data_IF_940205512481
#
_entry.id   IF_940205512481
#
_cell.length_a   1.000
_cell.length_b   1.000
_cell.length_c   1.000
_cell.angle_alpha   90.00
_cell.angle_beta   90.00
_cell.angle_gamma   90.00
#
_symmetry.space_group_name_H-M   'P 1'
#
loop_
_entity.id
_entity.type
_entity.pdbx_description
1 polymer ?
#
# COMPACT_ATOMS: atom_id res chain seq x y z
N UNK A 1 81.31 -67.65 -11.03
CA UNK A 1 80.41 -67.46 -9.50
C UNK A 1 80.16 -65.85 -9.49
N UNK A 2 80.56 -64.82 -9.90
CA UNK A 2 80.76 -63.66 -9.53
C UNK A 2 79.44 -62.62 -10.40
N UNK A 3 79.34 -63.48 -11.73
CA UNK A 3 78.21 -62.96 -12.56
C UNK A 3 76.47 -63.59 -12.43
N UNK A 4 76.34 -64.71 -11.54
CA UNK A 4 75.32 -64.95 -10.63
C UNK A 4 74.92 -64.07 -9.52
N UNK A 5 75.68 -63.68 -8.69
CA UNK A 5 75.65 -62.62 -7.75
C UNK A 5 75.37 -61.63 -7.73
N UNK A 6 75.98 -61.17 -8.96
CA UNK A 6 75.40 -59.51 -9.96
C UNK A 6 74.16 -59.36 -10.21
N UNK A 7 73.69 -60.91 -11.03
CA UNK A 7 72.31 -60.74 -11.49
C UNK A 7 71.12 -61.08 -10.08
N UNK A 8 71.57 -61.29 -8.91
CA UNK A 8 70.75 -61.95 -7.74
C UNK A 8 70.50 -60.12 -7.46
N UNK A 9 71.73 -59.52 -7.22
CA UNK A 9 71.91 -57.98 -6.44
C UNK A 9 70.74 -57.14 -7.45
N UNK A 10 71.29 -57.20 -9.09
CA UNK A 10 70.09 -56.44 -9.52
C UNK A 10 68.72 -56.70 -9.80
N UNK A 11 68.19 -58.54 -9.29
CA UNK A 11 66.75 -58.79 -9.11
C UNK A 11 66.25 -58.17 -8.11
N UNK A 12 67.39 -58.34 -6.84
CA UNK A 12 66.26 -57.29 -5.35
C UNK A 12 65.96 -56.32 -5.59
N UNK A 13 67.59 -55.61 -6.60
CA UNK A 13 67.31 -53.86 -6.32
C UNK A 13 65.81 -53.53 -7.36
N UNK A 14 65.81 -54.03 -8.42
CA UNK A 14 64.69 -53.93 -9.18
C UNK A 14 63.20 -54.09 -8.26
N UNK A 15 63.43 -55.15 -8.00
CA UNK A 15 62.13 -55.45 -6.96
C UNK A 15 61.90 -55.14 -5.58
N UNK A 16 63.07 -54.11 -5.29
CA UNK A 16 62.70 -53.17 -4.00
C UNK A 16 62.89 -51.63 -4.15
N UNK A 17 62.92 -51.21 -5.81
CA UNK A 17 63.03 -50.27 -6.60
C UNK A 17 61.67 -50.36 -6.80
N UNK A 18 60.83 -51.23 -7.12
CA UNK A 18 59.44 -51.12 -7.40
C UNK A 18 58.93 -50.41 -6.73
N UNK A 19 58.13 -49.29 -6.69
CA UNK A 19 57.32 -48.27 -5.60
C UNK A 19 56.14 -49.34 -4.81
N UNK A 20 55.80 -49.38 -3.87
CA UNK A 20 55.12 -50.03 -3.28
C UNK A 20 53.32 -49.45 -4.15
N UNK A 21 52.86 -50.42 -4.80
CA UNK A 21 51.89 -50.17 -5.39
C UNK A 21 50.61 -49.28 -4.47
N UNK A 22 50.58 -48.37 -4.53
CA UNK A 22 49.30 -47.77 -4.19
C UNK A 22 47.93 -48.24 -4.02
N UNK A 23 47.68 -48.83 -2.27
CA UNK A 23 46.37 -49.39 -2.36
C UNK A 23 45.33 -48.47 -3.82
N UNK A 24 44.78 -49.01 -4.24
CA UNK A 24 43.67 -48.80 -5.01
C UNK A 24 42.83 -47.70 -4.42
N UNK A 25 42.14 -48.20 -2.76
CA UNK A 25 41.14 -48.19 -2.19
C UNK A 25 42.11 -46.57 -1.52
N UNK A 26 43.12 -46.29 -1.50
CA UNK A 26 43.68 -44.91 -0.79
C UNK A 26 43.65 -43.74 -1.38
N UNK A 27 43.95 -44.05 -3.05
CA UNK A 27 44.47 -43.37 -4.07
C UNK A 27 43.07 -42.73 -4.53
N UNK A 28 41.93 -43.48 -4.33
CA UNK A 28 40.63 -43.34 -4.53
C UNK A 28 39.85 -42.58 -3.58
N UNK A 29 40.27 -42.69 -2.23
CA UNK A 29 39.45 -41.95 -0.91
C UNK A 29 40.23 -40.52 -1.10
N UNK A 30 41.55 -41.00 -1.36
CA UNK A 30 42.25 -38.72 -1.71
C UNK A 30 41.92 -38.46 -2.61
N UNK A 31 41.13 -38.96 -3.90
CA UNK A 31 40.83 -38.50 -4.99
C UNK A 31 39.38 -37.97 -4.59
N UNK A 32 38.50 -38.42 -4.10
CA UNK A 32 37.16 -38.08 -3.11
C UNK A 32 37.36 -37.23 -2.50
N UNK A 33 38.49 -37.01 -1.49
CA UNK A 33 38.72 -35.81 -0.38
C UNK A 33 38.95 -34.77 -1.22
N UNK A 34 39.75 -34.71 -2.16
CA UNK A 34 40.22 -33.44 -3.27
C UNK A 34 39.08 -33.20 -4.00
N UNK A 35 38.34 -34.08 -4.43
CA UNK A 35 37.09 -33.77 -5.26
C UNK A 35 36.02 -32.89 -4.18
N UNK A 36 35.56 -33.17 -2.79
CA UNK A 36 35.07 -32.97 -2.08
C UNK A 36 35.32 -31.12 -1.18
N UNK A 37 36.96 -31.31 -1.27
CA UNK A 37 37.64 -30.34 -0.92
C UNK A 37 37.44 -29.15 -1.94
N UNK A 38 37.54 -29.53 -3.12
CA UNK A 38 36.95 -28.28 -4.33
C UNK A 38 35.63 -28.22 -4.40
N UNK A 39 35.06 -28.90 -4.06
CA UNK A 39 33.40 -28.40 -4.27
C UNK A 39 33.50 -27.60 -2.80
N UNK A 40 33.37 -28.09 -1.86
CA UNK A 40 33.45 -26.81 -0.38
C UNK A 40 33.82 -25.80 -0.80
N UNK A 41 35.15 -25.57 -1.18
CA UNK A 41 35.89 -24.56 -1.71
C UNK A 41 35.30 -23.18 -2.80
N UNK A 42 34.28 -23.92 -3.56
CA UNK A 42 33.30 -23.59 -4.65
C UNK A 42 32.72 -23.01 -3.67
N UNK A 43 31.71 -24.10 -3.46
CA UNK A 43 30.21 -23.46 -2.67
C UNK A 43 30.64 -22.14 -1.24
N UNK A 44 32.10 -22.19 -0.29
CA UNK A 44 32.99 -21.00 0.15
C UNK A 44 32.63 -19.72 -0.99
N UNK A 45 33.27 -19.99 -2.24
CA UNK A 45 33.94 -18.72 -2.80
C UNK A 45 31.89 -18.35 -2.92
N UNK A 46 31.47 -18.55 -3.37
CA UNK A 46 30.23 -18.88 -3.83
C UNK A 46 29.32 -18.02 -2.39
N UNK A 47 29.27 -18.33 -1.48
CA UNK A 47 28.84 -18.47 -0.23
C UNK A 47 29.54 -16.73 -0.13
N UNK A 48 30.50 -16.80 0.06
CA UNK A 48 30.98 -15.57 0.35
C UNK A 48 30.57 -14.10 -1.01
N UNK A 49 30.19 -14.56 -2.02
CA UNK A 49 30.41 -13.79 -3.09
C UNK A 49 28.69 -13.33 -2.98
N UNK A 50 27.64 -13.90 -2.51
CA UNK A 50 26.29 -13.91 -1.84
C UNK A 50 26.29 -13.08 -1.12
N UNK A 51 26.92 -13.45 0.15
CA UNK A 51 27.31 -12.25 1.12
C UNK A 51 27.87 -11.07 0.83
N UNK A 52 28.31 -11.17 0.01
CA UNK A 52 29.16 -9.67 -0.38
C UNK A 52 28.22 -8.74 -1.14
N UNK A 53 27.42 -9.53 -2.16
CA UNK A 53 26.22 -8.98 -2.44
C UNK A 53 25.02 -8.99 -1.75
N UNK A 54 24.59 -9.28 -0.74
CA UNK A 54 23.60 -9.07 0.10
C UNK A 54 24.22 -8.38 1.23
N UNK A 55 24.99 -7.89 1.85
CA UNK A 55 26.04 -6.71 2.49
C UNK A 55 25.55 -5.27 1.68
N UNK A 56 25.81 -5.47 0.68
CA UNK A 56 25.87 -4.32 -0.54
C UNK A 56 24.28 -3.93 -0.60
N UNK A 57 23.82 -4.80 -1.02
CA UNK A 57 21.79 -4.61 -1.15
C UNK A 57 21.14 -4.14 0.53
N UNK A 58 21.77 -4.26 0.97
CA UNK A 58 21.75 -3.70 2.55
C UNK A 58 21.68 -2.62 2.70
N UNK A 59 23.07 -2.01 2.46
CA UNK A 59 23.50 -0.65 2.82
C UNK A 59 22.88 0.15 1.66
N UNK A 60 22.54 0.23 0.55
CA UNK A 60 21.28 0.46 -0.26
C UNK A 60 20.12 0.59 0.16
N UNK A 61 19.77 -0.23 0.60
CA UNK A 61 18.40 -0.39 1.11
C UNK A 61 18.28 0.67 2.27
N UNK A 62 18.91 0.36 3.10
CA UNK A 62 19.68 1.52 4.66
C UNK A 62 19.43 2.54 4.11
N UNK A 63 20.54 3.31 2.75
CA UNK A 63 20.66 4.75 2.14
C UNK A 63 19.11 4.85 1.36
N UNK A 64 18.34 3.90 1.03
CA UNK A 64 17.03 4.33 0.35
C UNK A 64 16.25 4.68 1.77
N UNK A 65 16.02 4.02 2.89
CA UNK A 65 15.12 4.15 3.81
C UNK A 65 15.42 5.31 4.26
N UNK A 66 16.81 5.94 4.54
CA UNK A 66 17.33 7.32 5.10
C UNK A 66 16.40 8.72 4.38
N UNK A 67 17.05 8.25 2.96
CA UNK A 67 16.54 9.05 2.43
C UNK A 67 15.11 9.45 2.21
N UNK A 68 14.33 8.39 2.79
CA UNK A 68 12.58 8.18 2.87
C UNK A 68 12.32 9.08 4.04
N UNK A 69 13.10 8.94 5.11
CA UNK A 69 12.95 9.65 6.29
C UNK A 69 13.12 10.65 6.22
N UNK A 70 14.13 11.62 5.66
CA UNK A 70 14.62 12.85 5.44
C UNK A 70 13.40 13.66 4.66
N UNK A 71 12.38 12.88 3.71
CA UNK A 71 11.98 13.37 2.80
C UNK A 71 10.45 13.35 3.91
N UNK A 72 10.07 12.48 4.59
CA UNK A 72 8.55 12.34 5.62
C UNK A 72 9.27 13.40 6.58
N UNK A 73 10.65 13.71 7.12
CA UNK A 73 10.49 14.68 7.81
C UNK A 73 10.18 16.07 7.74
N UNK A 74 10.94 16.31 6.01
CA UNK A 74 10.33 17.27 5.51
C UNK A 74 8.49 17.91 5.25
N UNK A 75 8.20 16.86 5.13
CA UNK A 75 6.37 17.13 4.83
C UNK A 75 5.96 17.04 6.21
N UNK A 76 6.34 16.88 7.14
CA UNK A 76 5.84 16.86 8.77
C UNK A 76 6.13 18.29 8.73
N UNK A 77 7.47 18.31 8.60
CA UNK A 77 7.80 20.37 9.00
C UNK A 77 6.92 21.21 8.37
N UNK A 78 6.39 20.94 6.91
CA UNK A 78 5.49 21.73 6.10
C UNK A 78 4.37 21.43 6.83
N UNK A 79 3.45 20.48 7.27
CA UNK A 79 2.35 19.90 8.07
C UNK A 79 2.30 20.83 9.74
N UNK A 80 3.06 21.09 10.38
CA UNK A 80 3.40 21.66 11.46
C UNK A 80 2.90 23.56 11.04
N UNK A 81 3.64 23.24 10.34
CA UNK A 81 4.05 25.02 10.19
C UNK A 81 2.29 25.86 9.13
N UNK A 82 1.39 24.90 8.06
CA UNK A 82 0.35 25.12 7.93
C UNK A 82 -0.80 24.81 9.17
N UNK A 83 -0.64 23.69 10.17
CA UNK A 83 -1.60 23.62 11.20
C UNK A 83 -1.07 24.83 12.20
N UNK A 84 -0.16 25.45 12.65
CA UNK A 84 0.35 26.40 13.22
C UNK A 84 -0.49 28.18 11.98
N UNK A 85 -0.68 27.78 10.78
CA UNK A 85 -1.22 28.89 10.83
C UNK A 85 -2.60 28.80 10.80
N UNK A 86 -3.37 27.43 10.42
CA UNK A 86 -4.70 27.34 10.72
C UNK A 86 -5.21 27.56 12.15
N UNK A 87 -4.30 27.27 13.01
CA UNK A 87 -4.49 27.87 14.60
C UNK A 87 -4.69 29.33 14.76
N UNK A 88 -3.83 30.13 14.22
CA UNK A 88 -3.33 31.30 13.91
C UNK A 88 -5.04 31.87 13.63
N UNK A 89 -5.63 31.25 12.59
CA UNK A 89 -6.46 32.15 11.39
C UNK A 89 -7.83 31.40 13.07
N UNK A 90 -8.01 30.60 12.92
CA UNK A 90 -9.23 30.20 13.64
C UNK A 90 -9.18 30.73 14.87
N UNK A 91 -7.90 31.43 15.38
CA UNK A 91 -7.95 32.40 16.76
C UNK A 91 -8.86 33.54 16.45
N UNK A 92 -7.94 33.85 15.44
CA UNK A 92 -8.74 35.60 14.79
C UNK A 92 -10.01 35.22 15.00
N UNK A 93 -10.36 34.39 14.18
CA UNK A 93 -12.19 33.77 13.80
C UNK A 93 -12.85 34.06 14.85
N UNK A 94 -12.33 33.27 16.01
CA UNK A 94 -12.85 33.27 17.49
C UNK A 94 -12.99 34.25 17.97
N UNK A 95 -12.14 35.66 17.77
CA UNK A 95 -11.54 36.62 19.07
C UNK A 95 -12.81 37.67 17.98
N UNK A 96 -12.91 37.32 16.53
CA UNK A 96 -13.41 38.45 15.80
C UNK A 96 -15.21 38.19 15.36
N UNK A 97 -15.65 36.99 15.67
CA UNK A 97 -16.99 36.60 15.99
C UNK A 97 -17.61 37.17 17.39
N UNK A 98 -18.75 38.08 17.73
CA UNK A 98 -19.06 38.17 18.78
C UNK A 98 -19.97 37.53 19.34
N UNK A 99 -19.77 36.35 19.72
CA UNK A 99 -20.65 35.22 19.94
C UNK A 99 -21.91 35.80 21.31
N UNK A 100 -21.72 36.58 21.87
CA UNK A 100 -22.50 37.21 22.73
C UNK A 100 -23.90 37.95 21.64
N UNK A 101 -23.28 38.52 20.76
CA UNK A 101 -23.95 38.88 19.89
C UNK A 101 -24.80 38.13 18.96
N UNK A 102 -24.04 36.82 18.48
CA UNK A 102 -25.08 36.15 17.77
C UNK A 102 -25.99 35.31 18.91
N UNK A 103 -26.14 35.24 19.93
CA UNK A 103 -26.86 34.69 20.93
C UNK A 103 -27.87 35.76 20.85
N UNK A 104 -27.72 36.93 21.45
CA UNK A 104 -28.85 38.24 21.51
C UNK A 104 -29.45 38.33 19.98
N UNK A 105 -28.72 38.40 19.16
CA UNK A 105 -29.46 38.00 17.49
C UNK A 105 -30.68 37.06 17.68
N UNK A 106 -29.54 35.56 17.88
CA UNK A 106 -30.35 34.48 17.83
C UNK A 106 -32.18 34.58 18.85
N UNK A 107 -31.96 35.22 19.93
CA UNK A 107 -32.93 35.02 21.09
C UNK A 107 -33.99 36.17 20.25
N UNK A 108 -33.22 36.56 19.95
CA UNK A 108 -34.28 37.95 19.39
C UNK A 108 -35.30 37.74 17.68
N UNK A 109 -34.07 36.66 17.31
CA UNK A 109 -35.57 36.13 16.09
C UNK A 109 -35.80 35.56 16.60
N UNK A 110 -36.15 34.20 17.58
CA UNK A 110 -37.15 33.51 18.39
C UNK A 110 -38.49 34.30 18.84
N UNK A 111 -37.84 35.40 19.03
CA UNK A 111 -38.88 36.46 20.02
C UNK A 111 -40.27 37.22 18.71
N UNK A 112 -39.56 37.28 17.49
CA UNK A 112 -40.00 38.09 16.29
C UNK A 112 -40.41 37.00 15.57
N UNK A 113 -40.25 35.88 15.77
CA UNK A 113 -40.82 34.33 15.23
C UNK A 113 -42.41 34.04 15.76
N UNK A 114 -41.90 34.43 16.74
CA UNK A 114 -43.27 34.00 18.12
C UNK A 114 -44.55 34.79 17.79
N UNK A 115 -44.00 36.28 17.75
CA UNK A 115 -45.01 37.51 17.62
C UNK A 115 -45.26 37.58 15.91
N UNK A 116 -44.47 37.07 15.07
CA UNK A 116 -44.83 36.24 13.61
C UNK A 116 -46.31 35.78 13.94
N UNK A 117 -45.73 34.61 14.23
CA UNK A 117 -46.89 33.48 14.62
C UNK A 117 -48.13 33.80 15.48
N UNK A 118 -47.90 34.51 16.60
CA UNK A 118 -48.96 34.95 17.58
C UNK A 118 -49.90 35.81 16.59
N UNK A 119 -49.25 36.68 15.45
CA UNK A 119 -50.43 37.60 15.18
C UNK A 119 -51.33 36.63 13.95
N UNK A 120 -50.72 35.80 13.44
CA UNK A 120 -51.67 34.91 12.64
C UNK A 120 -52.44 34.07 12.84
N UNK A 121 -52.79 34.30 14.30
CA UNK A 121 -53.38 33.69 15.16
C UNK A 121 -53.71 31.99 15.80
N UNK A 122 -52.27 31.46 15.44
CA UNK A 122 -51.74 30.33 16.51
C UNK A 122 -51.67 30.51 17.74
N UNK A 123 -52.57 28.98 18.50
CA UNK A 123 -52.47 29.06 19.73
C UNK A 123 -50.93 29.12 20.34
N UNK A 124 -50.91 29.05 22.02
CA UNK A 124 -49.48 29.57 22.19
C UNK A 124 -49.09 28.20 22.54
N UNK A 125 -49.83 26.98 22.60
CA UNK A 125 -48.99 25.64 22.54
C UNK A 125 -48.71 25.27 21.32
N UNK A 126 -48.83 25.70 20.43
CA UNK A 126 -48.47 25.55 18.78
C UNK A 126 -47.14 26.36 18.49
N UNK A 127 -47.36 27.43 18.82
CA UNK A 127 -45.69 28.54 19.03
C UNK A 127 -45.40 27.75 20.00
N UNK A 128 -45.45 27.33 20.96
CA UNK A 128 -44.23 26.85 21.93
C UNK A 128 -43.89 25.09 20.87
N UNK A 129 -44.06 24.21 20.23
CA UNK A 129 -43.92 23.71 19.80
C UNK A 129 -42.55 23.89 18.41
N UNK A 130 -42.96 25.33 17.63
CA UNK A 130 -42.35 25.90 16.98
C UNK A 130 -41.17 26.57 17.48
N UNK A 131 -41.12 26.98 18.23
CA UNK A 131 -39.79 27.81 19.06
C UNK A 131 -39.78 27.92 20.19
N UNK A 132 -38.51 27.82 20.70
CA UNK A 132 -38.13 27.31 21.80
C UNK A 132 -37.87 28.65 22.87
N UNK A 133 -38.92 28.96 23.48
CA UNK A 133 -39.24 30.10 24.19
C UNK A 133 -39.95 29.57 24.84
N UNK A 134 -40.13 29.94 26.56
CA UNK A 134 -41.08 29.93 27.62
C UNK A 134 -42.24 29.90 27.71
N UNK A 135 -43.11 29.01 27.88
CA UNK A 135 -44.27 29.18 28.35
C UNK A 135 -45.52 30.69 27.97
N UNK A 136 -44.43 30.86 29.67
CA UNK A 136 -45.04 32.35 29.93
C UNK A 136 -44.88 33.62 28.93
N UNK A 137 -43.45 33.34 28.44
CA UNK A 137 -43.07 34.39 27.51
C UNK A 137 -44.05 34.40 25.93
N UNK A 138 -44.49 33.01 25.72
CA UNK A 138 -45.34 33.39 24.39
C UNK A 138 -46.91 33.39 25.30
N UNK A 139 -47.15 33.15 25.93
CA UNK A 139 -48.57 33.87 26.29
C UNK A 139 -48.43 35.44 26.29
N UNK A 140 -47.78 35.95 26.97
CA UNK A 140 -47.56 37.60 26.60
C UNK A 140 -47.39 37.81 25.55
N UNK A 141 -46.85 37.01 24.75
CA UNK A 141 -46.84 37.38 23.04
C UNK A 141 -47.70 37.69 21.95
N UNK A 142 -48.16 36.59 23.20
CA UNK A 142 -49.81 36.10 21.97
C UNK A 142 -50.87 37.12 22.53
N UNK A 143 -50.36 37.65 23.67
CA UNK A 143 -51.98 38.80 23.88
C UNK A 143 -51.87 39.87 23.56
N UNK A 144 -49.82 40.19 23.52
CA UNK A 144 -49.54 41.60 22.98
C UNK A 144 -49.56 41.83 22.05
N UNK A 145 -49.45 40.76 20.79
CA UNK A 145 -49.32 41.20 19.39
C UNK A 145 -50.32 40.91 18.85
N UNK A 146 -51.62 39.97 19.62
CA UNK A 146 -52.54 39.50 18.79
C UNK A 146 -53.76 40.63 17.47
N UNK A 147 -53.82 41.70 18.14
CA UNK A 147 -54.72 42.68 17.51
C UNK A 147 -53.52 43.69 16.55
N UNK A 148 -52.49 43.78 16.99
CA UNK A 148 -51.55 44.70 16.13
C UNK A 148 -50.11 43.83 16.70
N UNK A 149 -49.17 43.75 15.28
CA UNK A 149 -47.83 43.78 15.55
C UNK A 149 -47.04 45.28 15.89
N UNK A 150 -46.53 44.93 17.49
CA UNK A 150 -45.95 45.74 18.08
C UNK A 150 -44.07 46.22 17.26
N UNK A 151 -43.87 46.12 16.17
CA UNK A 151 -42.92 45.80 15.54
C UNK A 151 -43.35 45.85 14.04
N UNK A 152 -42.77 47.12 13.17
CA UNK A 152 -42.82 47.01 11.77
C UNK A 152 -42.27 46.15 11.16
N UNK A 153 -42.49 44.93 9.98
CA UNK A 153 -41.22 44.41 9.32
C UNK A 153 -40.26 44.91 8.52
N UNK A 154 -40.93 46.07 8.47
CA UNK A 154 -39.86 46.74 7.20
C UNK A 154 -38.42 47.27 8.14
N UNK A 155 -38.81 47.50 9.60
CA UNK A 155 -37.83 47.95 10.24
C UNK A 155 -37.26 47.30 11.19
N UNK A 156 -36.98 46.34 10.50
CA UNK A 156 -36.24 44.79 11.62
C UNK A 156 -35.23 44.45 10.13
N UNK A 157 -33.57 44.01 10.98
CA UNK A 157 -32.91 43.75 10.40
C UNK A 157 -32.84 42.67 9.16
N UNK A 158 -31.95 42.77 8.24
CA UNK A 158 -32.59 41.87 6.98
C UNK A 158 -31.96 39.89 7.94
N UNK A 159 -31.07 39.60 8.62
CA UNK A 159 -31.04 38.67 9.52
C UNK A 159 -32.41 38.05 10.28
N UNK A 160 -33.16 38.97 10.77
CA UNK A 160 -34.55 39.08 11.19
C UNK A 160 -36.07 38.32 10.33
N UNK A 161 -35.85 38.41 9.11
CA UNK A 161 -36.32 38.45 7.94
C UNK A 161 -36.07 37.30 7.15
N UNK A 162 -34.76 36.47 7.78
CA UNK A 162 -34.33 35.01 7.19
C UNK A 162 -35.04 34.24 8.08
N UNK A 163 -36.23 33.37 7.21
CA UNK A 163 -36.97 32.62 8.21
C UNK A 163 -36.06 31.34 7.68
N UNK A 164 -34.97 31.11 7.79
CA UNK A 164 -34.04 30.00 7.95
C UNK A 164 -34.10 29.10 9.46
N UNK A 165 -34.90 28.10 9.18
CA UNK A 165 -34.67 27.01 10.92
C UNK A 165 -33.09 27.50 11.35
N UNK A 166 -32.89 28.21 12.35
CA UNK A 166 -31.77 28.40 13.12
C UNK A 166 -31.85 27.20 14.47
N UNK A 167 -32.31 25.65 13.53
CA UNK A 167 -32.26 24.86 14.61
C UNK A 167 -30.41 24.54 15.52
N UNK A 168 -30.31 24.97 17.12
CA UNK A 168 -29.20 24.51 17.38
C UNK A 168 -28.96 23.06 17.58
N UNK A 169 -27.78 22.99 16.64
CA UNK A 169 -26.95 21.29 16.72
C UNK A 169 -27.68 20.33 16.34
N UNK A 170 -28.09 20.32 14.73
CA UNK A 170 -28.55 19.43 14.08
C UNK A 170 -27.92 18.92 13.05
N UNK A 171 -27.10 18.22 12.57
CA UNK A 171 -26.32 18.15 11.51
C UNK A 171 -25.33 19.38 10.50
N UNK A 172 -24.86 20.00 10.83
CA UNK A 172 -23.89 20.13 10.07
C UNK A 172 -23.16 18.87 9.54
N UNK A 173 -23.60 18.57 8.38
CA UNK A 173 -23.17 17.56 7.48
C UNK A 173 -22.16 17.89 7.15
N UNK A 174 -20.33 17.75 7.40
CA UNK A 174 -19.60 18.01 6.84
C UNK A 174 -18.85 17.42 5.34
N UNK A 175 -19.98 17.34 4.73
CA UNK A 175 -19.85 16.51 3.75
C UNK A 175 -19.76 17.54 2.53
N UNK A 176 -19.78 18.79 2.84
CA UNK A 176 -19.99 19.72 1.43
C UNK A 176 -18.25 20.12 2.11
N UNK A 177 -17.39 20.17 2.36
CA UNK A 177 -16.42 20.95 2.24
C UNK A 177 -15.36 20.83 1.20
N UNK A 178 -15.90 20.09 -0.07
CA UNK A 178 -15.27 20.43 -1.21
C UNK A 178 -15.51 21.12 -2.23
N UNK A 179 -16.69 22.13 -2.00
CA UNK A 179 -17.31 23.07 -2.78
C UNK A 179 -17.05 24.80 -2.14
N UNK A 180 -15.83 24.81 -1.16
CA UNK A 180 -15.39 25.92 -1.19
C UNK A 180 -14.70 26.59 -2.09
N UNK A 181 -15.14 27.12 -3.61
CA UNK A 181 -13.97 28.24 -4.15
C UNK A 181 -13.38 28.44 -3.87
N UNK A 182 -12.79 28.64 -2.88
CA UNK A 182 -11.70 29.73 -2.07
C UNK A 182 -10.40 30.37 -3.18
N UNK A 183 -11.02 31.30 -3.70
CA UNK A 183 -10.82 32.23 -4.61
C UNK A 183 -9.40 31.88 -5.65
N UNK A 184 -9.56 31.98 -6.72
CA UNK A 184 -8.69 31.69 -7.97
C UNK A 184 -7.41 32.07 -7.65
N UNK A 185 -6.26 31.14 -7.10
CA UNK A 185 -4.99 31.57 -7.23
C UNK A 185 -4.45 31.75 -8.33
N UNK A 186 -3.97 32.80 -8.56
CA UNK A 186 -3.50 33.46 -9.80
C UNK A 186 -2.61 31.83 -10.47
N UNK A 187 -3.32 32.25 -12.01
CA UNK A 187 -2.85 31.05 -13.14
C UNK A 187 -0.99 31.05 -13.09
N UNK A 188 -0.41 30.01 -12.27
CA UNK A 188 0.96 29.40 -12.85
C UNK A 188 0.60 28.14 -13.64
N UNK A 189 0.70 28.68 -15.20
CA UNK A 189 0.85 27.12 -16.25
C UNK A 189 1.90 26.12 -14.92
N UNK A 190 1.23 25.20 -14.78
CA UNK A 190 1.86 23.87 -14.75
C UNK A 190 1.23 22.90 -13.95
N UNK A 191 -0.03 22.92 -14.39
CA UNK A 191 -0.64 21.25 -14.31
C UNK A 191 -0.22 20.09 -14.81
N UNK A 192 0.99 19.86 -13.60
CA UNK A 192 1.45 18.51 -14.07
C UNK A 192 0.16 17.75 -13.44
N UNK A 193 -0.08 16.38 -14.30
CA UNK A 193 -1.09 15.83 -13.85
C UNK A 193 -1.20 15.02 -12.46
N UNK A 194 -1.61 15.43 -11.55
CA UNK A 194 -1.06 15.16 -10.27
C UNK A 194 -2.38 13.41 -10.09
N UNK A 195 -3.25 13.11 -10.79
CA UNK A 195 -3.88 11.84 -11.09
C UNK A 195 -2.76 10.64 -11.41
N UNK A 196 -1.57 10.77 -12.09
CA UNK A 196 -1.04 9.83 -12.62
C UNK A 196 0.25 9.23 -11.34
N UNK A 197 0.43 10.21 -9.86
CA UNK A 197 0.95 10.46 -8.69
C UNK A 197 0.83 8.95 -7.96
N UNK A 198 -0.92 8.92 -7.84
CA UNK A 198 -1.88 7.78 -7.00
C UNK A 198 -2.35 7.06 -7.69
N UNK A 199 -1.53 6.55 -9.27
CA UNK A 199 -2.22 5.25 -9.98
C UNK A 199 -1.11 4.21 -9.42
N UNK A 200 -1.49 3.67 -8.27
CA UNK A 200 -0.88 2.49 -7.42
C UNK A 200 -0.51 1.36 -9.04
N UNK A 201 0.76 1.28 -9.19
CA UNK A 201 1.29 0.61 -10.05
C UNK A 201 0.43 -0.63 -10.48
N UNK A 202 -0.41 -0.68 -11.82
CA UNK A 202 -0.83 -2.08 -11.98
C UNK A 202 0.12 -3.04 -12.28
N UNK A 203 0.65 -3.68 -11.44
CA UNK A 203 1.85 -5.05 -11.47
C UNK A 203 1.20 -5.70 -13.14
N UNK A 204 1.95 -5.64 -13.62
CA UNK A 204 1.60 -6.26 -15.21
C UNK A 204 1.03 -7.69 -15.08
N UNK A 205 -0.25 -7.41 -15.36
CA UNK A 205 -0.99 -8.86 -15.19
C UNK A 205 -0.67 -9.66 -16.18
N UNK A 206 -0.37 -9.21 -17.32
CA UNK A 206 0.34 -9.40 -18.86
C UNK A 206 2.12 -10.39 -18.33
N UNK A 207 2.51 -9.56 -17.69
CA UNK A 207 4.22 -9.90 -17.09
C UNK A 207 3.42 -11.41 -16.39
N UNK A 208 2.40 -11.46 -15.40
CA UNK A 208 2.35 -12.38 -14.56
C UNK A 208 1.72 -13.63 -15.22
N UNK A 209 1.10 -13.58 -16.21
CA UNK A 209 0.52 -14.21 -17.13
C UNK A 209 1.35 -15.34 -17.80
N UNK A 210 2.45 -14.57 -18.15
CA UNK A 210 3.68 -14.91 -19.04
C UNK A 210 4.41 -15.54 -18.32
N UNK A 211 4.85 -15.05 -17.02
CA UNK A 211 5.60 -16.03 -15.88
C UNK A 211 4.77 -17.21 -15.57
N UNK A 212 3.29 -17.25 -15.56
CA UNK A 212 2.47 -18.39 -15.36
C UNK A 212 2.24 -19.28 -16.17
N UNK A 213 2.59 -18.88 -17.36
CA UNK A 213 2.17 -19.98 -19.02
C UNK A 213 4.26 -20.34 -18.91
N UNK A 214 5.27 -20.12 -18.35
CA UNK A 214 6.50 -20.16 -18.64
C UNK A 214 6.78 -21.50 -17.51
N UNK A 215 6.13 -21.00 -16.17
CA UNK A 215 5.87 -21.92 -15.23
C UNK A 215 5.23 -22.96 -15.27
N UNK A 216 4.22 -22.77 -16.37
CA UNK A 216 3.18 -24.05 -16.20
C UNK A 216 3.96 -25.21 -17.21
N UNK A 217 4.79 -24.35 -18.37
CA UNK A 217 5.25 -24.89 -19.72
C UNK A 217 6.27 -25.72 -18.86
N UNK A 218 7.23 -25.09 -17.89
CA UNK A 218 8.29 -26.19 -17.52
C UNK A 218 8.11 -27.07 -16.53
N UNK A 219 6.68 -27.30 -15.77
CA UNK A 219 6.05 -28.02 -14.95
C UNK A 219 5.41 -29.40 -16.12
N UNK A 220 5.32 -29.16 -16.87
CA UNK A 220 5.19 -29.94 -17.88
C UNK A 220 6.20 -30.90 -18.71
N UNK A 221 6.90 -29.89 -18.83
CA UNK A 221 8.58 -30.57 -19.05
C UNK A 221 9.09 -31.35 -18.36
N UNK A 222 8.91 -31.09 -17.25
CA UNK A 222 9.76 -31.75 -15.91
C UNK A 222 8.78 -32.82 -15.73
N UNK A 223 7.72 -32.83 -15.97
CA UNK A 223 6.88 -34.57 -15.36
C UNK A 223 7.29 -35.56 -16.70
N UNK A 224 7.20 -34.59 -18.20
CA UNK A 224 7.73 -35.38 -19.24
C UNK A 224 9.01 -36.45 -18.93
N UNK A 225 10.14 -35.45 -18.02
CA UNK A 225 11.54 -35.94 -18.22
C UNK A 225 11.39 -37.25 -16.88
N UNK A 226 10.45 -37.01 -16.23
CA UNK A 226 10.71 -38.19 -14.84
C UNK A 226 9.89 -39.76 -15.82
N UNK A 227 9.13 -38.94 -16.83
CA UNK A 227 8.67 -40.39 -17.91
C UNK A 227 9.93 -41.02 -18.59
N UNK A 228 11.41 -40.81 -18.69
CA UNK A 228 12.38 -41.56 -19.05
C UNK A 228 13.82 -41.41 -18.34
N UNK A 229 13.76 -42.46 -17.65
CA UNK A 229 15.01 -43.37 -16.75
C UNK A 229 16.10 -42.45 -17.01
N UNK A 230 16.65 -41.38 -16.92
CA UNK A 230 18.47 -40.89 -16.62
C UNK A 230 18.34 -39.98 -15.84
N UNK A 231 18.66 -40.29 -14.52
CA UNK A 231 19.88 -39.24 -13.86
C UNK A 231 19.87 -37.48 -13.93
N UNK A 232 19.49 -37.42 -12.87
CA UNK A 232 18.82 -35.68 -12.44
C UNK A 232 20.51 -34.81 -12.84
N UNK A 233 20.21 -33.84 -13.59
CA UNK A 233 21.53 -32.71 -13.52
C UNK A 233 20.93 -31.49 -13.05
N UNK A 234 20.37 -31.12 -11.62
CA UNK A 234 20.40 -30.07 -11.39
C UNK A 234 21.01 -28.72 -11.99
N UNK A 235 21.98 -28.84 -12.59
CA UNK A 235 22.77 -27.85 -12.62
C UNK A 235 22.38 -26.89 -13.81
N UNK A 236 21.76 -27.27 -15.13
CA UNK A 236 21.64 -26.63 -16.00
C UNK A 236 20.24 -25.60 -15.81
N UNK A 237 19.42 -25.98 -14.80
CA UNK A 237 17.44 -24.96 -14.82
C UNK A 237 18.19 -23.91 -14.48
N UNK A 238 19.17 -23.60 -13.62
CA UNK A 238 19.52 -22.39 -13.11
C UNK A 238 20.60 -21.53 -13.79
N UNK A 239 20.82 -21.68 -15.01
CA UNK A 239 22.01 -21.09 -15.85
C UNK A 239 21.12 -20.24 -17.13
N UNK A 240 20.25 -20.84 -17.35
CA UNK A 240 18.86 -20.66 -18.49
C UNK A 240 18.15 -19.56 -18.09
N UNK A 241 18.01 -19.58 -16.53
CA UNK A 241 16.85 -18.48 -15.98
C UNK A 241 18.05 -17.20 -15.86
N UNK A 242 19.40 -17.23 -15.92
CA UNK A 242 19.79 -15.87 -15.13
C UNK A 242 20.55 -15.31 -16.77
N UNK A 243 20.40 -15.99 -17.51
CA UNK A 243 20.67 -15.43 -18.76
C UNK A 243 19.76 -14.46 -19.64
N UNK A 244 18.66 -15.21 -19.55
CA UNK A 244 17.30 -14.50 -20.02
C UNK A 244 16.55 -13.10 -19.65
N UNK A 245 17.02 -13.35 -18.44
CA UNK A 245 16.70 -11.86 -17.29
C UNK A 245 17.94 -10.46 -17.19
N UNK A 246 19.13 -11.19 -17.61
CA UNK A 246 20.24 -9.59 -17.85
C UNK A 246 20.14 -9.46 -19.28
N UNK A 247 20.09 -9.66 -20.72
CA UNK A 247 20.30 -9.96 -22.40
C UNK A 247 19.05 -8.52 -22.84
N UNK A 248 19.74 -7.41 -22.31
CA UNK A 248 19.11 -6.32 -23.30
C UNK A 248 19.32 -6.45 -24.73
N UNK A 249 18.78 -6.74 -25.66
CA UNK A 249 18.84 -6.60 -27.06
C UNK A 249 17.82 -7.33 -28.01
N UNK A 250 17.43 -6.38 -28.62
CA UNK A 250 15.87 -6.79 -29.68
C UNK A 250 16.84 -7.67 -30.56
N UNK A 251 16.26 -9.05 -30.86
CA UNK A 251 16.62 -9.34 -32.35
C UNK A 251 15.35 -9.96 -33.15
N UNK A 252 15.15 -9.41 -33.97
CA UNK A 252 13.98 -9.30 -35.15
C UNK A 252 13.08 -11.23 -35.39
N UNK A 253 12.02 -10.46 -35.07
CA UNK A 253 10.78 -11.99 -35.57
C UNK A 253 10.88 -12.11 -37.13
N UNK A 254 11.19 -13.47 -37.56
CA UNK A 254 11.15 -13.89 -38.59
C UNK A 254 9.75 -14.84 -38.60
N UNK A 255 8.89 -13.86 -39.73
CA UNK A 255 7.72 -14.96 -39.62
C UNK A 255 7.73 -16.18 -40.38
N UNK A 256 6.47 -16.98 -39.93
CA UNK A 256 5.80 -18.30 -40.50
C UNK A 256 5.53 -19.06 -39.70
N UNK A 257 4.81 -20.04 -40.23
CA UNK A 257 3.24 -19.74 -40.13
C UNK A 257 2.51 -20.41 -39.75
N UNK A 258 0.89 -20.42 -39.17
CA UNK A 258 -0.17 -20.54 -38.54
C UNK A 258 -0.72 -22.41 -38.83
N UNK A 259 -1.15 -22.92 -37.82
CA UNK A 259 -1.48 -24.24 -38.15
C UNK A 259 -2.97 -23.62 -37.28
N UNK A 260 -4.62 -23.74 -37.72
CA UNK A 260 -5.60 -23.94 -36.92
C UNK A 260 -5.48 -25.15 -36.62
N UNK A 261 -6.54 -25.70 -35.42
CA UNK A 261 -7.82 -25.64 -34.69
C UNK A 261 -8.17 -26.49 -33.56
N UNK A 262 -8.77 -26.94 -32.99
CA UNK A 262 -10.31 -25.76 -32.43
C UNK A 262 -10.81 -26.11 -30.78
N UNK A 263 -11.39 -24.91 -30.39
CA UNK A 263 -12.41 -25.24 -29.68
C UNK A 263 -12.45 -26.19 -27.91
N UNK A 264 -12.47 -25.46 -26.76
CA UNK A 264 -12.54 -25.96 -26.14
C UNK A 264 -13.33 -24.82 -24.60
N UNK A 265 -14.24 -25.03 -24.33
CA UNK A 265 -15.52 -24.29 -23.75
C UNK A 265 -15.62 -23.59 -22.75
N UNK A 266 -15.46 -21.94 -22.25
CA UNK A 266 -15.72 -21.44 -21.29
C UNK A 266 -15.98 -21.82 -19.86
N UNK A 267 -15.43 -22.25 -18.51
CA UNK A 267 -16.01 -21.97 -17.13
C UNK A 267 -15.04 -21.36 -16.14
N UNK A 268 -16.13 -19.99 -16.08
CA UNK A 268 -14.94 -18.98 -15.37
C UNK A 268 -14.63 -19.31 -14.24
N UNK A 269 -13.92 -18.63 -13.31
CA UNK A 269 -13.22 -18.65 -12.10
C UNK A 269 -14.16 -18.70 -11.22
N UNK A 270 -14.69 -20.02 -10.23
CA UNK A 270 -15.62 -20.25 -9.26
C UNK A 270 -14.70 -19.25 -7.70
N UNK A 271 -15.24 -18.43 -7.46
CA UNK A 271 -14.81 -18.06 -6.39
C UNK A 271 -15.54 -18.30 -5.04
N UNK A 272 -14.58 -19.40 -4.22
CA UNK A 272 -15.10 -19.76 -3.24
C UNK A 272 -14.87 -18.43 -1.82
N UNK A 273 -15.61 -17.82 -0.94
CA UNK A 273 -15.18 -17.26 0.12
C UNK A 273 -14.55 -17.74 0.80
N UNK A 274 -14.02 -17.14 1.54
CA UNK A 274 -13.27 -17.41 2.63
C UNK A 274 -13.93 -16.66 3.77
N UNK A 275 -14.38 -17.42 4.91
CA UNK A 275 -14.62 -17.23 6.38
C UNK A 275 -13.29 -17.68 6.88
N UNK A 276 -13.17 -16.10 7.39
CA UNK A 276 -11.94 -15.89 8.68
C UNK A 276 -12.77 -16.48 10.09
N UNK A 277 -11.72 -17.25 10.71
CA UNK A 277 -12.03 -17.56 11.95
C UNK A 277 -11.87 -16.60 13.02
N UNK A 278 -12.93 -16.25 13.92
CA UNK A 278 -12.53 -15.08 14.79
C UNK A 278 -11.78 -15.42 16.09
N UNK A 279 -10.79 -15.10 16.00
CA UNK A 279 -10.32 -15.33 17.54
C UNK A 279 -11.09 -14.81 18.80
N UNK A 280 -10.83 -16.11 19.47
CA UNK A 280 -12.33 -16.01 20.47
C UNK A 280 -10.62 -15.75 21.61
N UNK A 281 -10.35 -14.33 21.92
CA UNK A 281 -9.36 -13.93 23.24
C UNK A 281 -10.03 -14.78 24.56
N UNK A 282 -10.50 -15.57 24.79
CA UNK A 282 -10.98 -16.22 26.12
C UNK A 282 -10.20 -17.55 25.95
N UNK A 283 -10.04 -18.34 25.21
CA UNK A 283 -10.05 -19.85 24.90
C UNK A 283 -7.93 -19.22 24.11
N UNK A 284 -7.99 -18.45 23.74
CA UNK A 284 -6.29 -19.00 23.13
C UNK A 284 -5.29 -18.43 24.04
N UNK A 285 -5.75 -17.30 24.93
CA UNK A 285 -4.93 -16.93 25.98
C UNK A 285 -4.50 -17.42 27.49
N UNK A 286 -5.54 -18.73 27.80
CA UNK A 286 -4.57 -19.68 28.11
C UNK A 286 -3.50 -20.53 28.29
#
# INVERSE_FOLDING_TARGET
MNVILMAGVIGVWVRLSRPPKDDPRLSKGLQLLQSKIAVLEDLSDRTETQVNQLTALLEQKVKDIQLKIQASEKQISKIDQSMQKSLEVAKIFQDRIPHTEIVERQNTIKYVKAARLAHQGLSAEEIAQQVDLAQGEIEFIAKVNRDQLMFCEDSLPEWANTDEDVSPAANQDFSDVDNISFMKPLQKEHTQDISSIFEVPRTDQDALKKLGDAFKAACVEAKLEEETPAVPTIFNVTQDIAQNFLGDKPQAVKAQPAKKDPNLSATGPVVRPVEFRRIDLAKDLG
#
